data_IF_204913424676
#
_entry.id   IF_204913424676
#
_cell.length_a   1.000
_cell.length_b   1.000
_cell.length_c   1.000
_cell.angle_alpha   90.00
_cell.angle_beta   90.00
_cell.angle_gamma   90.00
#
_symmetry.space_group_name_H-M   'P 1'
#
loop_
_entity.id
_entity.type
_entity.pdbx_description
1 polymer ?
#
# COMPACT_ATOMS: atom_id res chain seq x y z
N UNK A 1 3.76 -7.13 -7.82
CA UNK A 1 2.68 -7.86 -7.59
C UNK A 1 2.19 -8.90 -6.68
N UNK A 2 3.04 -9.56 -7.13
CA UNK A 2 3.53 -11.07 -6.77
C UNK A 2 3.80 -11.21 -5.41
N UNK A 3 5.11 -10.34 -4.78
CA UNK A 3 5.03 -9.99 -3.85
C UNK A 3 3.89 -9.89 -2.83
N UNK A 4 3.00 -9.12 -3.46
CA UNK A 4 1.78 -8.56 -2.32
C UNK A 4 0.70 -9.79 -2.14
N UNK A 5 -0.02 -11.07 -3.63
CA UNK A 5 -0.46 -12.31 -3.35
C UNK A 5 0.55 -13.06 -2.41
N UNK A 6 1.85 -12.72 -2.27
CA UNK A 6 2.18 -14.03 -1.23
C UNK A 6 2.28 -13.49 -0.32
N UNK A 7 1.75 -12.27 0.13
CA UNK A 7 1.54 -11.72 2.03
C UNK A 7 0.30 -12.14 1.82
N UNK A 8 -0.30 -11.82 1.13
CA UNK A 8 -1.79 -11.97 1.60
C UNK A 8 -2.07 -13.03 1.40
N UNK A 9 -1.44 -14.35 0.88
CA UNK A 9 -1.43 -15.86 0.76
C UNK A 9 -1.38 -16.64 2.04
N UNK A 10 -0.16 -15.93 2.59
CA UNK A 10 0.44 -16.60 3.90
C UNK A 10 -0.02 -15.85 5.07
N UNK A 11 -0.72 -15.02 5.07
CA UNK A 11 -1.37 -14.27 6.15
C UNK A 11 -3.01 -15.02 6.36
N UNK A 12 -2.59 -16.31 7.34
CA UNK A 12 -3.66 -17.36 7.28
C UNK A 12 -5.06 -16.87 8.12
N UNK A 13 -6.08 -16.44 8.05
CA UNK A 13 -7.00 -15.97 8.73
C UNK A 13 -7.74 -16.41 9.76
N UNK A 14 -7.61 -15.56 10.69
CA UNK A 14 -8.32 -16.31 12.08
C UNK A 14 -9.51 -16.47 11.95
N UNK A 15 -10.41 -18.09 11.63
CA UNK A 15 -11.82 -17.91 11.36
C UNK A 15 -12.75 -16.83 11.82
N UNK A 16 -12.36 -16.56 13.26
CA UNK A 16 -13.43 -15.72 14.22
C UNK A 16 -12.88 -14.15 14.16
N UNK A 17 -12.33 -13.84 13.50
CA UNK A 17 -11.34 -11.94 13.85
C UNK A 17 -11.05 -11.58 11.98
N UNK A 18 -12.38 -11.81 11.27
CA UNK A 18 -12.04 -11.67 9.95
C UNK A 18 -11.92 -10.22 9.71
N UNK A 19 -11.98 -9.10 10.92
CA UNK A 19 -11.58 -7.97 10.19
C UNK A 19 -10.03 -7.29 11.08
N UNK A 20 -9.81 -8.26 12.08
CA UNK A 20 -8.50 -8.24 12.67
C UNK A 20 -7.26 -8.67 11.60
N UNK A 21 -7.84 -9.17 10.90
CA UNK A 21 -7.03 -10.20 9.90
C UNK A 21 -6.57 -9.30 8.54
N UNK A 22 -7.94 -8.62 8.52
CA UNK A 22 -7.95 -7.81 6.78
C UNK A 22 -6.54 -6.21 7.24
N UNK A 23 -7.49 -6.28 8.54
CA UNK A 23 -6.11 -4.80 9.38
C UNK A 23 -4.99 -5.17 9.44
N UNK A 24 -4.60 -6.14 9.73
CA UNK A 24 -3.22 -6.64 10.05
C UNK A 24 -2.63 -6.93 8.25
N UNK A 25 -3.19 -7.53 7.56
CA UNK A 25 -2.91 -7.75 5.81
C UNK A 25 -2.65 -6.10 5.15
N UNK A 26 -3.39 -5.37 5.49
CA UNK A 26 -3.47 -4.28 4.88
C UNK A 26 -1.92 -3.39 5.59
N UNK A 27 -1.97 -3.92 6.86
CA UNK A 27 -0.88 -3.26 7.00
C UNK A 27 0.90 -3.50 6.76
N UNK A 28 0.66 -5.16 6.82
CA UNK A 28 1.44 -5.78 5.83
C UNK A 28 1.96 -5.05 4.46
N UNK A 29 0.90 -5.10 4.13
CA UNK A 29 1.52 -4.78 2.75
C UNK A 29 2.23 -3.37 2.60
N UNK A 30 1.24 -2.31 3.00
CA UNK A 30 1.83 -1.34 3.48
C UNK A 30 3.28 -1.57 3.98
N UNK A 31 3.36 -1.50 4.70
CA UNK A 31 4.88 -2.24 5.12
C UNK A 31 6.16 -2.58 4.49
N UNK A 32 5.68 -3.57 4.27
CA UNK A 32 6.41 -4.16 3.22
C UNK A 32 6.95 -3.85 1.85
N UNK A 33 5.83 -3.03 1.73
CA UNK A 33 6.04 -2.16 -0.15
C UNK A 33 7.08 -1.05 0.31
N UNK A 34 6.81 -0.14 1.55
CA UNK A 34 8.05 0.74 2.28
C UNK A 34 9.24 0.45 2.27
N UNK A 35 9.05 -1.30 2.94
CA UNK A 35 10.63 -2.10 2.71
C UNK A 35 11.24 -2.26 1.67
N UNK A 36 10.63 -2.36 0.59
CA UNK A 36 11.31 -3.34 -0.59
C UNK A 36 11.45 -1.87 -1.29
N UNK A 37 10.79 -0.65 -1.46
CA UNK A 37 11.54 0.63 -1.78
C UNK A 37 12.67 1.17 -1.06
N UNK A 38 13.01 0.94 0.10
CA UNK A 38 14.11 1.27 0.77
C UNK A 38 15.23 0.44 0.25
N UNK A 39 15.21 -0.82 0.01
CA UNK A 39 16.19 -1.80 -0.05
C UNK A 39 16.24 -1.99 -1.95
N UNK A 40 15.73 -0.99 -2.64
CA UNK A 40 15.76 -0.85 -4.04
C UNK A 40 15.43 0.75 -4.20
N UNK A 41 15.87 1.77 -4.29
CA UNK A 41 16.00 2.92 -4.68
C UNK A 41 15.67 3.37 -6.19
N UNK A 42 16.34 2.73 -6.82
CA UNK A 42 16.11 2.38 -8.24
C UNK A 42 14.58 2.20 -8.64
N UNK A 43 14.25 0.97 -8.48
CA UNK A 43 12.81 0.83 -7.92
C UNK A 43 12.10 1.73 -7.93
N UNK A 44 11.94 2.45 -6.75
CA UNK A 44 11.58 3.60 -6.47
C UNK A 44 11.07 4.68 -7.37
N UNK A 45 12.24 5.02 -8.09
CA UNK A 45 12.54 6.19 -9.02
C UNK A 45 11.33 5.69 -10.21
N UNK A 46 11.74 5.00 -10.89
CA UNK A 46 11.01 4.51 -11.56
C UNK A 46 9.21 4.11 -10.99
N UNK A 47 9.01 3.85 -9.76
CA UNK A 47 7.69 3.95 -9.50
C UNK A 47 7.04 5.07 -9.37
N UNK A 48 7.71 6.58 -8.86
CA UNK A 48 7.68 8.01 -8.64
C UNK A 48 8.06 8.17 -9.74
N UNK A 49 8.12 8.03 -11.31
CA UNK A 49 7.91 8.68 -12.45
C UNK A 49 8.97 9.52 -12.57
N UNK A 50 9.99 9.08 -11.96
CA UNK A 50 11.36 9.32 -12.51
C UNK A 50 12.10 8.41 -13.65
N UNK A 51 11.48 7.87 -14.69
CA UNK A 51 12.42 7.43 -15.41
C UNK A 51 12.31 8.01 -16.44
N UNK A 52 13.58 7.53 -17.62
CA UNK A 52 14.05 7.84 -18.83
C UNK A 52 13.12 8.06 -20.04
N UNK A 53 12.80 9.41 -20.48
CA UNK A 53 11.73 10.36 -21.59
C UNK A 53 11.23 9.68 -22.46
N UNK A 54 11.89 8.21 -22.91
CA UNK A 54 11.78 7.77 -23.86
C UNK A 54 10.62 6.63 -23.76
N UNK A 55 11.05 5.71 -22.20
CA UNK A 55 10.20 4.88 -21.62
C UNK A 55 8.86 5.55 -20.65
N UNK A 56 9.07 6.77 -20.32
CA UNK A 56 8.28 7.24 -19.41
C UNK A 56 6.66 7.25 -19.11
N UNK A 57 5.98 6.97 -20.49
CA UNK A 57 4.54 6.69 -20.84
C UNK A 57 4.19 5.35 -20.59
N UNK A 58 5.31 4.56 -20.71
CA UNK A 58 4.79 3.28 -20.64
C UNK A 58 4.91 2.39 -19.64
N UNK A 59 6.42 3.13 -18.83
CA UNK A 59 6.38 3.02 -17.00
C UNK A 59 5.19 3.48 -16.16
N UNK A 60 5.07 4.83 -16.63
CA UNK A 60 4.33 5.19 -16.08
C UNK A 60 2.98 4.70 -16.06
N UNK A 61 1.95 3.84 -16.92
CA UNK A 61 0.84 3.32 -17.35
C UNK A 61 0.66 2.15 -16.63
N UNK A 62 1.83 1.11 -16.42
CA UNK A 62 2.42 0.24 -15.61
C UNK A 62 2.53 0.40 -14.16
N UNK A 63 3.21 1.32 -13.59
CA UNK A 63 3.04 1.97 -12.32
C UNK A 63 2.02 2.01 -11.99
N UNK A 64 0.93 3.08 -12.58
CA UNK A 64 -0.48 3.51 -12.07
C UNK A 64 -1.51 2.01 -12.18
N UNK A 65 -1.23 0.88 -13.36
CA UNK A 65 -1.61 -0.13 -13.09
C UNK A 65 -1.64 -0.90 -11.97
N UNK A 66 -0.16 -0.95 -11.22
CA UNK A 66 0.43 -1.88 -10.02
C UNK A 66 -0.34 -1.03 -8.48
N UNK A 67 -0.02 0.23 -8.86
CA UNK A 67 -0.64 0.84 -7.85
C UNK A 67 -2.50 0.96 -7.38
N UNK A 68 -3.08 0.66 -8.60
CA UNK A 68 -4.74 0.39 -8.43
C UNK A 68 -5.16 -0.95 -8.33
N UNK A 69 -3.98 -2.30 -8.25
CA UNK A 69 -3.94 -2.74 -7.68
C UNK A 69 -3.99 -3.47 -6.39
N UNK A 70 -2.91 -2.36 -5.62
CA UNK A 70 -2.40 -2.33 -4.63
C UNK A 70 -3.38 -1.48 -4.09
N UNK A 71 -4.28 -0.76 -4.46
CA UNK A 71 -5.62 -0.17 -3.10
C UNK A 71 -6.30 -0.72 -3.60
N UNK A 72 -7.03 -2.33 -5.04
CA UNK A 72 -7.78 -3.00 -4.89
C UNK A 72 -7.58 -3.78 -3.89
N UNK A 73 -6.54 -4.91 -3.38
CA UNK A 73 -6.19 -5.27 -2.23
C UNK A 73 -6.38 -4.69 -1.00
N UNK A 74 -5.87 -3.74 -1.11
CA UNK A 74 -6.20 -2.58 0.48
C UNK A 74 -7.51 -2.42 0.75
N UNK A 75 -8.33 -2.57 -0.49
CA UNK A 75 -9.76 -2.35 -0.44
C UNK A 75 -10.04 -3.75 0.05
N UNK A 76 -10.00 -4.80 -0.53
CA UNK A 76 -10.33 -6.57 -0.26
C UNK A 76 -9.90 -6.93 1.13
N UNK A 77 -9.24 -6.40 1.73
CA UNK A 77 -8.42 -6.60 2.88
C UNK A 77 -9.29 -5.64 4.24
N UNK A 78 -9.57 -4.63 3.69
CA UNK A 78 -10.59 -3.73 5.04
C UNK A 78 -11.64 -3.69 5.06
N UNK A 79 -12.76 -4.66 3.74
CA UNK A 79 -13.85 -4.48 3.68
C UNK A 79 -14.50 -4.98 5.53
N UNK A 80 -14.04 -6.53 5.44
CA UNK A 80 -14.19 -6.87 6.85
C UNK A 80 -14.51 -5.98 7.77
N UNK A 81 -13.24 -5.53 8.27
CA UNK A 81 -13.21 -4.56 9.00
C UNK A 81 -14.42 -2.70 9.29
N UNK A 82 -14.45 -2.54 8.14
CA UNK A 82 -15.55 -1.24 8.18
C UNK A 82 -17.14 -1.98 8.05
N UNK A 83 -17.50 -3.68 7.94
CA UNK A 83 -18.35 -4.12 8.28
C UNK A 83 -18.65 -4.42 9.79
N UNK A 84 -17.68 -4.88 10.40
CA UNK A 84 -17.60 -4.61 12.06
C UNK A 84 -17.50 -4.11 12.91
N UNK A 85 -16.66 -2.37 12.15
CA UNK A 85 -17.05 -1.06 12.83
C UNK A 85 -19.18 -0.58 12.67
N UNK A 86 -19.68 -1.48 12.14
CA UNK A 86 -20.88 -1.16 11.87
C UNK A 86 -21.29 0.00 10.73
N UNK A 87 -20.53 0.25 9.74
CA UNK A 87 -20.62 0.61 8.66
C UNK A 87 -22.12 0.57 8.14
N UNK A 88 -22.78 1.56 7.42
CA UNK A 88 -23.99 1.38 6.37
C UNK A 88 -23.36 0.92 5.44
N UNK A 89 -22.14 1.14 4.64
CA UNK A 89 -21.66 1.26 3.22
C UNK A 89 -20.12 0.50 3.24
N UNK A 90 -20.40 -0.21 3.72
CA UNK A 90 -18.56 -0.93 4.35
C UNK A 90 -17.55 -0.95 2.76
N UNK A 91 -18.11 -1.28 1.76
CA UNK A 91 -17.43 -1.07 0.59
C UNK A 91 -16.84 0.53 0.36
N UNK A 92 -17.68 1.56 0.15
CA UNK A 92 -17.74 2.32 0.17
C UNK A 92 -16.32 3.34 1.02
N UNK A 93 -16.81 2.81 2.36
CA UNK A 93 -15.85 3.41 3.62
C UNK A 93 -14.11 2.10 3.03
N UNK A 94 -14.03 0.81 2.68
CA UNK A 94 -13.08 0.35 2.82
C UNK A 94 -12.65 1.27 1.41
N UNK A 95 -12.78 1.64 0.50
CA UNK A 95 -12.61 2.04 -0.64
C UNK A 95 -11.47 3.10 -0.25
N UNK A 96 -12.55 4.47 0.47
CA UNK A 96 -12.11 5.62 1.13
C UNK A 96 -10.70 5.12 1.43
N UNK A 97 -10.57 4.29 2.29
CA UNK A 97 -9.35 3.85 3.52
C UNK A 97 -8.57 3.56 3.00
N UNK A 98 -8.59 2.43 1.54
CA UNK A 98 -7.81 2.25 0.39
C UNK A 98 -6.94 3.37 -0.34
N UNK A 99 -7.53 4.16 -0.51
CA UNK A 99 -6.96 5.40 -1.83
C UNK A 99 -6.18 5.94 -0.34
N UNK A 100 -6.28 6.19 0.70
CA UNK A 100 -6.03 7.12 1.69
C UNK A 100 -4.60 5.92 1.78
N UNK A 101 -4.47 5.14 2.12
CA UNK A 101 -3.09 4.34 2.48
C UNK A 101 -2.64 4.17 0.85
N UNK A 102 -3.15 4.07 -0.38
CA UNK A 102 -2.45 4.07 -1.23
C UNK A 102 -1.72 5.42 -1.49
N UNK A 103 -2.15 6.58 -1.46
CA UNK A 103 -2.17 7.62 -1.43
C UNK A 103 -0.50 7.70 -0.34
N UNK A 104 -0.88 7.74 1.07
CA UNK A 104 0.12 7.70 1.89
C UNK A 104 1.38 6.89 1.47
N UNK A 105 1.35 5.58 0.80
CA UNK A 105 2.67 4.73 0.46
C UNK A 105 3.38 5.81 -0.36
N UNK A 106 2.36 5.95 -1.84
CA UNK A 106 2.85 7.02 -3.10
C UNK A 106 3.85 8.14 -2.36
N UNK A 107 3.18 8.56 -1.58
CA UNK A 107 3.56 10.05 -1.03
C UNK A 107 5.52 9.43 -0.17
N UNK A 108 5.13 8.31 0.28
CA UNK A 108 6.35 7.98 0.93
C UNK A 108 7.27 7.63 0.28
N UNK A 109 6.88 7.09 -0.97
CA UNK A 109 8.00 6.67 -1.61
C UNK A 109 8.69 7.74 -2.36
N UNK A 110 7.93 8.76 -3.15
CA UNK A 110 8.18 9.97 -3.54
C UNK A 110 8.83 11.14 -2.88
N UNK A 111 8.70 11.61 -1.48
CA UNK A 111 9.77 11.55 -0.43
C UNK A 111 10.67 11.32 -0.56
N UNK A 112 11.21 9.87 -0.40
CA UNK A 112 12.23 8.88 -0.37
C UNK A 112 13.26 9.18 -1.54
N UNK A 113 12.71 9.40 -2.77
CA UNK A 113 13.13 9.78 -3.63
C UNK A 113 13.77 11.38 -4.23
N UNK A 114 12.74 12.08 -3.42
CA UNK A 114 12.93 13.39 -3.46
C UNK A 114 14.14 13.96 -2.53
N UNK A 115 14.40 13.18 -1.37
CA UNK A 115 15.25 13.74 -0.55
C UNK A 115 16.27 13.37 -0.71
N UNK A 116 17.21 12.84 -2.14
CA UNK A 116 18.17 12.23 -1.90
C UNK A 116 18.49 11.08 -1.33
N UNK A 117 17.23 10.24 -0.87
CA UNK A 117 17.46 8.76 -0.20
C UNK A 117 17.66 9.30 1.37
N UNK A 118 17.23 9.86 1.83
CA UNK A 118 17.78 10.19 2.86
C UNK A 118 16.13 9.88 3.74
N UNK A 119 15.29 10.54 3.47
CA UNK A 119 14.15 10.43 4.22
C UNK A 119 13.30 9.11 3.97
N UNK A 120 13.87 8.03 4.83
CA UNK A 120 13.29 6.69 4.47
C UNK A 120 11.88 6.42 4.30
N UNK A 121 10.85 5.42 3.78
CA UNK A 121 9.95 5.63 3.93
C UNK A 121 9.05 4.46 4.93
N UNK A 122 9.58 4.08 5.76
CA UNK A 122 9.70 3.62 6.62
C UNK A 122 9.58 4.37 8.22
N UNK A 123 9.57 5.46 7.62
CA UNK A 123 9.95 6.56 9.21
C UNK A 123 8.62 6.90 9.49
N UNK A 124 8.37 6.77 11.11
CA UNK A 124 6.81 6.52 12.00
C UNK A 124 6.31 5.77 10.88
N UNK A 125 6.55 4.23 10.30
CA UNK A 125 5.44 3.74 9.83
C UNK A 125 4.72 2.91 10.84
N UNK A 126 5.05 2.79 11.92
CA UNK A 126 3.72 2.11 12.78
C UNK A 126 3.01 2.91 13.37
N UNK A 127 3.43 4.35 13.70
CA UNK A 127 2.38 5.47 14.28
C UNK A 127 1.49 5.57 13.10
N UNK A 128 1.95 5.95 11.93
CA UNK A 128 1.07 6.33 10.98
C UNK A 128 0.01 5.23 10.80
N UNK A 129 0.90 4.04 10.24
CA UNK A 129 -0.22 3.17 10.30
C UNK A 129 -1.75 3.05 11.36
N UNK A 130 -1.15 3.03 12.63
CA UNK A 130 -2.35 3.25 14.14
C UNK A 130 -3.17 4.21 14.01
N UNK A 131 -2.33 5.40 13.42
CA UNK A 131 -3.58 6.81 12.97
C UNK A 131 -4.76 6.39 11.83
N UNK A 132 -4.26 5.73 10.98
CA UNK A 132 -4.84 5.57 9.57
C UNK A 132 -6.04 4.12 9.45
N UNK A 133 -5.74 3.33 10.45
CA UNK A 133 -6.32 2.07 10.97
C UNK A 133 -6.66 1.70 11.82
#
# INVERSE_FOLDING_TARGET
FTLVQQITGRDVPAPDQPAEVGLRQASRIIALLLQFGERNPGMVRVMVGDALVLEHERLQARMNQFFDRIESSLRQCLRPAAGAAGSATPSVDAQVAASVLTAFLQGRLQRFARSGLRRLPTEHLEASLALML
#
